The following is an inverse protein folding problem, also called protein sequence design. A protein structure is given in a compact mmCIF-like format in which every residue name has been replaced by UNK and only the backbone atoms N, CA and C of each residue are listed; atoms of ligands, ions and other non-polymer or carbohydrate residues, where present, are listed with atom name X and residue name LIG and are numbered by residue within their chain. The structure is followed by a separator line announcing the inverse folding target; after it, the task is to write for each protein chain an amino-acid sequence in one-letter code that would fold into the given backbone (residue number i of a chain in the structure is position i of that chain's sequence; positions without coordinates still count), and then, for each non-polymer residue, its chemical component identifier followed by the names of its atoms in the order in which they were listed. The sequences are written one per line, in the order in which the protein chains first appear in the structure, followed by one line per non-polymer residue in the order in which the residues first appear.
data_IF_515529429907
#
_entry.id   IF_515529429907
#
_cell.length_a   1.000
_cell.length_b   1.000
_cell.length_c   1.000
_cell.angle_alpha   90.00
_cell.angle_beta   90.00
_cell.angle_gamma   90.00
#
_symmetry.space_group_name_H-M   'P 1'
#
loop_
_entity.id
_entity.type
_entity.pdbx_description
1 polymer ?
#
# COMPACT_ATOMS: atom_id res chain seq x y z
N UNK A 1 -2.38 -11.32 -7.38
CA UNK A 1 -1.41 -12.56 -6.57
C UNK A 1 -0.09 -11.85 -6.89
N UNK A 2 0.25 -10.46 -6.20
CA UNK A 2 1.10 -9.33 -6.99
C UNK A 2 2.45 -9.86 -5.78
N UNK A 3 1.97 -9.82 -4.87
CA UNK A 3 3.16 -10.03 -3.80
C UNK A 3 3.89 -11.62 -3.56
N UNK A 4 3.33 -12.70 -3.77
CA UNK A 4 3.03 -14.19 -4.17
C UNK A 4 3.54 -14.26 -5.06
N UNK A 5 3.91 -13.84 -6.68
CA UNK A 5 4.59 -14.02 -7.67
C UNK A 5 6.22 -12.82 -7.58
N UNK A 6 6.15 -12.16 -6.85
CA UNK A 6 7.32 -11.13 -6.72
C UNK A 6 8.45 -12.13 -5.66
N UNK A 7 7.41 -12.82 -4.50
CA UNK A 7 8.20 -13.18 -3.45
C UNK A 7 9.12 -14.68 -4.05
N UNK A 8 8.26 -15.22 -4.86
CA UNK A 8 9.11 -16.24 -5.95
C UNK A 8 9.56 -16.44 -6.79
N UNK A 9 9.72 -14.78 -7.68
CA UNK A 9 10.83 -14.51 -8.66
C UNK A 9 12.10 -14.01 -7.74
N UNK A 10 11.83 -13.56 -6.02
CA UNK A 10 12.86 -13.08 -5.52
C UNK A 10 13.72 -14.28 -5.20
N UNK A 11 12.82 -16.00 -5.03
CA UNK A 11 13.43 -17.06 -4.28
C UNK A 11 13.24 -17.40 -2.73
N UNK A 12 12.69 -15.86 -2.30
CA UNK A 12 12.38 -16.15 -0.59
C UNK A 12 12.18 -16.67 -0.20
N UNK A 13 10.82 -17.38 -0.72
CA UNK A 13 9.83 -17.89 -0.40
C UNK A 13 8.86 -17.46 0.70
N UNK A 14 8.34 -17.86 1.97
CA UNK A 14 7.50 -16.78 2.34
C UNK A 14 7.96 -16.08 3.11
N UNK A 15 9.54 -16.02 3.37
CA UNK A 15 9.99 -14.80 4.28
C UNK A 15 10.13 -13.68 3.39
N UNK A 16 10.38 -14.03 1.77
CA UNK A 16 10.08 -12.77 0.97
C UNK A 16 8.45 -11.55 0.70
N UNK A 17 7.77 -12.67 1.69
CA UNK A 17 6.17 -11.69 1.33
C UNK A 17 6.55 -10.70 2.69
N UNK A 18 7.05 -11.32 3.28
CA UNK A 18 6.99 -10.02 4.75
C UNK A 18 8.07 -8.82 3.77
N UNK A 19 9.34 -9.37 3.61
CA UNK A 19 10.25 -7.81 3.48
C UNK A 19 9.08 -7.25 1.71
N UNK A 20 8.72 -8.17 1.34
CA UNK A 20 7.89 -7.05 0.47
C UNK A 20 6.58 -5.73 0.54
N UNK A 21 6.13 -6.70 1.80
CA UNK A 21 5.12 -5.91 2.31
C UNK A 21 5.60 -4.67 3.39
N UNK A 22 6.85 -4.92 3.86
CA UNK A 22 7.79 -3.74 4.63
C UNK A 22 7.95 -2.47 4.31
N UNK A 23 8.70 -3.11 2.56
CA UNK A 23 9.03 -2.16 1.90
C UNK A 23 8.29 -1.33 1.16
N UNK A 24 6.88 -1.87 0.93
CA UNK A 24 5.64 -1.01 0.60
C UNK A 24 5.06 -0.01 1.38
N UNK A 25 4.52 -0.92 2.94
CA UNK A 25 4.22 -0.24 4.17
C UNK A 25 4.98 1.17 4.67
N UNK A 26 6.38 1.35 4.15
CA UNK A 26 7.19 1.74 5.00
C UNK A 26 6.66 3.36 4.80
N UNK A 27 7.09 3.59 2.81
CA UNK A 27 6.30 4.74 2.75
C UNK A 27 5.17 5.21 2.89
N UNK A 28 4.21 4.14 2.81
CA UNK A 28 2.29 4.17 2.98
C UNK A 28 1.78 4.87 4.82
N UNK A 29 3.31 4.06 5.78
CA UNK A 29 3.36 4.61 7.09
C UNK A 29 3.64 6.02 7.41
N UNK A 30 4.45 6.93 6.76
CA UNK A 30 5.27 7.75 6.59
C UNK A 30 4.22 8.72 6.03
N UNK A 31 3.79 8.56 5.26
CA UNK A 31 2.63 9.80 4.36
C UNK A 31 1.14 9.75 4.91
N UNK A 32 0.90 8.78 5.23
CA UNK A 32 -0.81 8.68 6.07
C UNK A 32 -0.58 9.28 7.03
N UNK A 33 -0.22 8.89 8.04
CA UNK A 33 -0.56 9.80 9.33
C UNK A 33 -0.74 11.28 9.17
N UNK A 34 0.15 12.02 8.58
CA UNK A 34 0.49 13.37 8.44
C UNK A 34 -0.89 14.17 7.82
N UNK A 35 -1.96 13.26 6.94
CA UNK A 35 -3.02 13.63 5.92
C UNK A 35 -4.11 13.43 6.89
N UNK A 36 -5.31 14.42 6.95
CA UNK A 36 -6.64 14.46 7.48
C UNK A 36 -7.33 13.68 6.85
N UNK A 37 -8.97 13.34 7.47
CA UNK A 37 -9.55 12.72 6.91
C UNK A 37 -9.25 11.18 6.22
N UNK A 38 -8.48 10.69 5.72
CA UNK A 38 -8.38 8.95 5.40
C UNK A 38 -9.12 8.33 5.48
N UNK A 39 -10.36 7.77 4.69
CA UNK A 39 -10.96 6.90 5.03
C UNK A 39 -10.52 5.08 5.01
N UNK A 40 -9.95 5.04 3.13
CA UNK A 40 -9.14 3.80 3.41
C UNK A 40 -7.93 4.05 2.36
N UNK A 41 -7.08 3.13 2.22
CA UNK A 41 -5.80 3.19 1.69
C UNK A 41 -6.20 1.84 0.22
N UNK A 42 -5.86 1.89 -1.02
CA UNK A 42 -5.70 0.67 -1.31
C UNK A 42 -4.35 0.63 -2.28
N UNK A 43 -4.09 -0.75 -2.02
CA UNK A 43 -2.57 -1.12 -2.44
C UNK A 43 -3.30 -1.94 -3.64
N UNK A 44 -2.53 -1.91 -5.05
CA UNK A 44 -3.38 -2.46 -6.30
C UNK A 44 -1.55 -3.06 -6.71
N UNK A 45 -1.49 -4.08 -7.84
CA UNK A 45 -0.58 -4.77 -8.62
C UNK A 45 1.03 -3.08 -9.00
N UNK A 46 -0.32 -2.36 -9.52
CA UNK A 46 1.22 -1.14 -9.65
C UNK A 46 1.38 -0.69 -8.24
N UNK A 47 1.02 -0.47 -7.26
CA UNK A 47 1.79 -0.14 -6.27
C UNK A 47 3.31 -0.52 -5.99
N UNK A 48 2.41 -2.33 -6.15
CA UNK A 48 3.57 -3.26 -5.87
C UNK A 48 5.10 -3.61 -7.09
N UNK A 49 4.25 -3.54 -8.09
CA UNK A 49 5.53 -3.56 -8.99
C UNK A 49 6.32 -2.67 -9.66
N UNK A 50 5.82 -1.63 -9.59
CA UNK A 50 5.93 -0.32 -10.10
C UNK A 50 6.60 0.94 -8.96
N UNK A 51 5.93 0.53 -7.51
CA UNK A 51 6.16 1.58 -6.52
C UNK A 51 5.38 2.94 -6.89
N UNK A 52 4.44 2.87 -7.38
CA UNK A 52 3.01 3.66 -7.50
C UNK A 52 2.94 4.06 -6.24
N UNK A 53 1.95 5.25 -5.66
CA UNK A 53 1.87 5.68 -4.53
C UNK A 53 0.23 4.84 -4.94
N UNK A 54 -0.27 4.26 -3.41
CA UNK A 54 -1.40 4.12 -3.32
C UNK A 54 -2.78 4.39 -3.45
N UNK A 55 -3.41 4.20 -3.87
CA UNK A 55 -5.00 4.64 -4.01
C UNK A 55 -5.33 5.48 -2.57
N UNK A 56 -5.55 6.56 -2.11
CA UNK A 56 -6.39 7.34 -0.60
C UNK A 56 -7.44 7.72 -0.82
N UNK A 57 -8.61 7.09 -0.38
CA UNK A 57 -9.91 7.43 -0.48
C UNK A 57 -10.12 8.18 1.03
N UNK A 58 -10.68 9.89 1.04
CA UNK A 58 -10.76 10.40 2.03
C UNK A 58 -12.64 10.65 2.59
N UNK A 59 -12.54 10.78 3.37
CA UNK A 59 -14.08 11.03 3.62
C UNK A 59 -14.43 12.05 3.23
N UNK A 60 -15.26 12.13 2.53
CA UNK A 60 -16.36 13.40 2.53
C UNK A 60 -17.06 13.91 3.58
N UNK A 61 -16.73 15.27 4.21
CA UNK A 61 -17.18 15.81 4.86
C UNK A 61 -18.50 16.08 4.07
N UNK A 62 -20.13 15.75 4.59
CA UNK A 62 -21.32 15.90 4.67
C UNK A 62 -21.33 17.35 4.56
N UNK A 63 -21.52 18.19 3.85
CA UNK A 63 -21.70 19.70 3.76
C UNK A 63 -22.88 19.38 4.50
N UNK A 64 -22.83 19.63 5.37
CA UNK A 64 -24.51 20.02 6.71
C UNK A 64 -25.16 21.35 5.67
N UNK A 65 -26.04 20.95 5.06
CA UNK A 65 -27.09 22.31 4.93
C UNK A 65 -27.97 23.06 5.63
#
# INVERSE_FOLDING_TARGET
MAIAKEALKRKAGARGLRSILEAIMLDIMYDLPSQTNIKECIINEETIHHKEKPIVLYEKKAESA
#
